data_IF_906430797479
#
_entry.id   IF_906430797479
#
_cell.length_a   1.000
_cell.length_b   1.000
_cell.length_c   1.000
_cell.angle_alpha   90.00
_cell.angle_beta   90.00
_cell.angle_gamma   90.00
#
_symmetry.space_group_name_H-M   'P 1'
#
loop_
_entity.id
_entity.type
_entity.pdbx_description
1 polymer ?
#
# COMPACT_ATOMS: atom_id res chain seq x y z
N UNK A 1 -45.14 13.96 21.96
CA UNK A 1 -44.06 12.84 20.38
C UNK A 1 -43.50 14.23 20.23
N UNK A 2 -42.08 14.30 20.15
CA UNK A 2 -41.52 15.49 19.16
C UNK A 2 -41.85 14.78 17.90
N UNK A 3 -42.11 16.27 17.03
CA UNK A 3 -42.46 16.21 16.01
C UNK A 3 -40.97 15.83 14.81
N UNK A 4 -40.91 14.68 14.21
CA UNK A 4 -39.77 14.55 13.57
C UNK A 4 -39.42 14.91 12.28
N UNK A 5 -39.82 16.09 12.24
CA UNK A 5 -40.07 16.86 11.11
C UNK A 5 -38.67 16.89 10.31
N UNK A 6 -39.05 16.23 9.04
CA UNK A 6 -38.38 16.27 7.82
C UNK A 6 -37.35 15.90 7.62
N UNK A 7 -37.14 14.12 7.68
CA UNK A 7 -35.81 13.83 7.01
C UNK A 7 -36.24 13.89 5.13
N UNK A 8 -37.08 14.99 5.17
CA UNK A 8 -37.27 15.35 3.33
C UNK A 8 -36.32 16.10 2.68
N UNK A 9 -35.55 16.83 3.65
CA UNK A 9 -34.86 18.09 3.22
C UNK A 9 -33.48 17.56 3.14
N UNK A 10 -32.87 16.10 3.70
CA UNK A 10 -31.57 15.73 3.19
C UNK A 10 -31.43 15.27 2.23
N UNK A 11 -30.75 16.01 1.06
CA UNK A 11 -30.04 15.73 0.09
C UNK A 11 -29.66 14.22 -0.23
N UNK A 12 -29.98 13.40 -1.48
CA UNK A 12 -29.15 12.45 -1.62
C UNK A 12 -28.26 11.94 -1.47
N UNK A 13 -27.85 11.44 -0.76
CA UNK A 13 -26.32 10.84 -1.00
C UNK A 13 -25.54 10.46 -2.38
N UNK A 14 -24.68 10.97 -2.69
CA UNK A 14 -23.78 10.05 -3.80
C UNK A 14 -23.12 9.43 -3.66
N UNK A 15 -23.67 8.29 -3.64
CA UNK A 15 -23.33 6.74 -3.53
C UNK A 15 -22.39 5.80 -4.47
N UNK A 16 -22.64 6.88 -5.89
CA UNK A 16 -21.50 6.47 -7.07
C UNK A 16 -20.41 6.83 -6.38
N UNK A 17 -20.04 8.29 -6.24
CA UNK A 17 -18.69 9.20 -6.20
C UNK A 17 -18.08 8.46 -4.54
N UNK A 18 -18.77 7.96 -3.83
CA UNK A 18 -18.29 7.60 -2.33
C UNK A 18 -17.96 5.90 -2.63
N UNK A 19 -18.56 5.15 -3.17
CA UNK A 19 -18.14 3.65 -3.87
C UNK A 19 -16.57 4.38 -5.11
N UNK A 20 -16.35 5.03 -5.20
CA UNK A 20 -15.51 5.51 -6.54
C UNK A 20 -13.89 5.71 -5.40
N UNK A 21 -14.26 6.63 -4.80
CA UNK A 21 -13.43 7.22 -3.87
C UNK A 21 -12.87 5.99 -2.75
N UNK A 22 -13.72 4.83 -2.41
CA UNK A 22 -13.61 3.72 -1.19
C UNK A 22 -12.64 2.96 -1.85
N UNK A 23 -12.83 2.40 -3.35
CA UNK A 23 -12.37 1.53 -4.11
C UNK A 23 -10.48 2.27 -4.36
N UNK A 24 -10.52 3.32 -4.21
CA UNK A 24 -9.34 3.94 -5.20
C UNK A 24 -8.58 3.88 -3.44
N UNK A 25 -9.09 4.15 -2.12
CA UNK A 25 -8.45 3.76 -0.84
C UNK A 25 -8.07 2.95 -0.45
N UNK A 26 -9.02 1.92 -0.76
CA UNK A 26 -8.59 0.54 -0.31
C UNK A 26 -7.39 -0.12 -1.25
N UNK A 27 -7.41 0.00 -2.44
CA UNK A 27 -6.11 -0.20 -3.12
C UNK A 27 -5.12 0.92 -3.06
N UNK A 28 -5.31 1.93 -2.77
CA UNK A 28 -3.39 2.52 -2.02
C UNK A 28 -3.13 2.12 -1.14
N UNK A 29 -4.20 2.05 0.09
CA UNK A 29 -4.07 1.34 1.33
C UNK A 29 -3.23 -0.18 1.23
N UNK A 30 -3.43 -1.03 0.20
CA UNK A 30 -3.07 -2.56 0.18
C UNK A 30 -1.83 -2.38 -0.40
N UNK A 31 -1.69 -1.58 -1.56
CA UNK A 31 -0.06 -1.05 -1.80
C UNK A 31 0.69 -0.34 -0.76
N UNK A 32 0.35 0.56 -0.40
CA UNK A 32 1.23 1.53 1.00
C UNK A 32 1.44 0.38 1.99
N UNK A 33 0.84 -0.56 2.40
CA UNK A 33 0.55 -1.36 3.41
C UNK A 33 2.27 -2.15 2.98
N UNK A 34 1.85 -2.67 1.82
CA UNK A 34 3.10 -3.56 1.33
C UNK A 34 4.08 -3.08 1.37
N UNK A 35 4.52 -1.95 0.84
CA UNK A 35 5.41 -0.75 0.61
C UNK A 35 6.10 -0.83 2.04
N UNK A 36 4.98 -0.44 3.12
CA UNK A 36 5.68 -0.17 4.73
C UNK A 36 6.47 -1.28 4.84
N UNK A 37 6.01 -2.61 4.49
CA UNK A 37 6.63 -3.93 5.27
C UNK A 37 8.22 -4.20 4.42
N UNK A 38 7.93 -4.06 2.71
CA UNK A 38 9.20 -3.88 2.31
C UNK A 38 10.04 -3.07 2.94
N UNK A 39 9.95 -2.13 2.80
CA UNK A 39 11.01 -0.69 3.59
C UNK A 39 11.27 -1.57 4.83
N UNK A 40 10.24 -1.89 5.76
CA UNK A 40 10.84 -2.46 6.98
C UNK A 40 11.75 -3.75 6.85
N UNK A 41 11.35 -4.51 5.83
CA UNK A 41 12.39 -5.57 5.87
C UNK A 41 13.57 -5.22 5.06
N UNK A 42 13.85 -4.10 4.22
CA UNK A 42 14.92 -3.71 3.74
C UNK A 42 16.05 -2.84 4.79
N UNK A 43 15.22 -2.24 5.57
CA UNK A 43 15.91 -1.94 6.60
C UNK A 43 16.69 -2.43 8.00
N UNK A 44 15.31 -3.65 8.17
CA UNK A 44 16.23 -5.18 8.59
C UNK A 44 17.48 -5.54 8.17
N UNK A 45 17.80 -5.54 6.91
CA UNK A 45 18.89 -6.37 5.64
C UNK A 45 20.06 -5.61 6.35
N UNK A 46 19.98 -3.92 6.14
CA UNK A 46 20.70 -2.94 6.31
C UNK A 46 20.96 -2.72 7.74
N UNK A 47 20.14 -2.87 8.57
CA UNK A 47 21.09 -2.93 9.98
C UNK A 47 21.73 -3.69 10.76
N UNK A 48 20.63 -5.25 10.47
CA UNK A 48 21.13 -6.41 11.54
C UNK A 48 22.40 -7.52 10.08
N UNK A 49 22.07 -7.35 8.96
CA UNK A 49 23.55 -8.01 8.53
C UNK A 49 24.24 -6.78 7.55
N UNK A 50 24.39 -5.57 8.27
CA UNK A 50 25.49 -4.46 7.67
C UNK A 50 25.54 -4.75 6.05
N UNK A 51 24.03 -5.13 5.61
CA UNK A 51 24.14 -5.02 4.19
C UNK A 51 23.58 -3.99 3.57
N UNK A 52 23.90 -3.02 3.50
CA UNK A 52 23.45 -1.61 3.07
C UNK A 52 23.40 -1.30 1.45
N UNK A 53 24.06 -1.90 1.01
CA UNK A 53 23.90 -1.92 -0.61
C UNK A 53 22.75 -2.60 -1.18
N UNK A 54 22.84 -4.05 -0.47
CA UNK A 54 21.05 -4.75 -1.07
C UNK A 54 20.27 -4.03 -0.37
N UNK A 55 19.95 -3.11 1.07
CA UNK A 55 18.81 -2.57 1.78
C UNK A 55 18.56 -1.39 0.61
N UNK A 56 19.61 -0.49 -0.06
CA UNK A 56 19.50 0.38 -1.10
C UNK A 56 18.56 -0.07 -2.15
N UNK A 57 19.13 -0.89 -2.60
CA UNK A 57 18.66 -1.62 -3.86
C UNK A 57 17.00 -2.22 -3.45
N UNK A 58 16.81 -2.66 -2.39
CA UNK A 58 15.52 -3.08 -2.29
C UNK A 58 14.65 -1.63 -1.79
N UNK A 59 14.81 -0.97 -1.50
CA UNK A 59 14.30 0.38 -0.85
C UNK A 59 13.69 1.00 -2.36
N UNK A 60 14.97 1.15 -2.95
CA UNK A 60 14.61 1.61 -4.82
C UNK A 60 13.34 0.67 -5.70
N UNK A 61 13.42 -0.49 -5.23
CA UNK A 61 12.68 -1.39 -6.00
C UNK A 61 11.69 -1.44 -5.27
N UNK A 62 11.36 -0.99 -4.06
CA UNK A 62 9.92 -0.89 -3.45
C UNK A 62 9.10 0.27 -4.06
N UNK A 63 10.08 1.61 -4.00
CA UNK A 63 9.66 2.66 -4.65
C UNK A 63 8.73 2.18 -5.95
N UNK A 64 9.98 1.73 -7.04
CA UNK A 64 9.53 1.43 -8.04
C UNK A 64 7.72 0.50 -8.72
N UNK A 65 8.04 -0.43 -7.43
CA UNK A 65 6.96 -1.38 -7.58
C UNK A 65 5.48 -0.66 -6.81
N UNK A 66 6.25 0.13 -6.14
CA UNK A 66 4.79 1.26 -5.08
C UNK A 66 4.26 2.05 -6.58
N UNK A 67 5.23 2.81 -7.39
CA UNK A 67 4.58 3.47 -8.62
C UNK A 67 3.48 2.76 -9.53
N UNK A 68 4.22 1.51 -9.57
CA UNK A 68 3.71 0.65 -10.45
C UNK A 68 2.31 -0.03 -9.68
N UNK A 69 2.37 -0.33 -8.49
CA UNK A 69 1.09 -0.66 -8.22
C UNK A 69 -0.07 -0.29 -7.77
N UNK A 70 0.29 0.98 -7.45
CA UNK A 70 -0.83 2.55 -8.02
C UNK A 70 -1.00 2.43 -9.27
N UNK A 71 -0.46 2.75 -10.25
CA UNK A 71 -0.82 3.32 -11.56
C UNK A 71 -1.20 1.98 -11.85
N UNK A 72 -1.45 0.82 -11.91
CA UNK A 72 -1.63 -0.24 -12.68
C UNK A 72 -2.43 -1.37 -11.61
N UNK A 73 -3.75 -1.09 -11.20
CA UNK A 73 -4.80 -1.80 -10.68
C UNK A 73 -4.88 -3.29 -11.01
N UNK A 74 -4.42 -3.50 -11.99
CA UNK A 74 -4.29 -5.14 -12.54
C UNK A 74 -3.16 -5.95 -11.80
N UNK A 75 -2.09 -5.21 -11.44
CA UNK A 75 -0.98 -5.68 -10.60
C UNK A 75 -1.22 -5.23 -9.09
N UNK A 76 -1.35 -4.14 -8.85
CA UNK A 76 -1.81 -3.94 -7.58
C UNK A 76 -0.82 -3.98 -6.35
N UNK A 77 -0.76 -4.60 -5.16
CA UNK A 77 0.08 -4.92 -4.10
C UNK A 77 1.40 -6.35 -4.40
N UNK A 78 1.23 -6.63 -5.58
CA UNK A 78 1.90 -7.54 -6.53
C UNK A 78 2.97 -7.27 -7.02
N UNK A 79 2.69 -5.76 -7.42
CA UNK A 79 4.48 -5.33 -7.76
C UNK A 79 5.27 -4.93 -6.69
N UNK A 80 4.79 -4.87 -5.79
CA UNK A 80 5.63 -4.36 -4.06
C UNK A 80 6.08 -5.54 -3.31
N UNK A 81 5.52 -6.61 -3.74
CA UNK A 81 5.17 -7.84 -2.78
C UNK A 81 6.55 -8.27 -3.47
N UNK A 82 6.86 -8.05 -4.93
CA UNK A 82 8.36 -8.73 -5.23
C UNK A 82 9.20 -7.93 -4.25
N UNK A 83 9.73 -6.61 -4.32
CA UNK A 83 10.98 -6.33 -3.69
C UNK A 83 10.35 -7.27 -2.31
N UNK A 84 9.76 -6.72 -1.54
CA UNK A 84 9.46 -7.43 -0.08
C UNK A 84 9.86 -8.65 0.12
N UNK A 85 9.50 -9.30 -0.99
CA UNK A 85 9.91 -11.30 -0.84
C UNK A 85 11.59 -11.18 -1.08
N UNK A 86 12.16 -10.63 -2.00
CA UNK A 86 13.53 -10.54 -2.05
C UNK A 86 14.05 -9.73 -0.46
N UNK A 87 13.85 -8.98 -0.06
CA UNK A 87 14.16 -8.43 1.22
C UNK A 87 14.14 -9.69 2.22
N UNK A 88 12.93 -10.36 2.11
CA UNK A 88 13.10 -11.14 3.26
C UNK A 88 13.91 -12.33 3.10
N UNK A 89 14.26 -12.79 1.82
CA UNK A 89 15.08 -14.04 1.33
C UNK A 89 16.69 -13.35 1.56
N UNK A 90 16.82 -12.02 1.39
CA UNK A 90 18.27 -11.52 2.05
C UNK A 90 18.46 -11.40 3.24
N UNK A 91 17.33 -11.45 3.86
CA UNK A 91 17.12 -11.18 5.60
C UNK A 91 17.87 -12.64 5.79
N UNK A 92 17.33 -13.66 5.52
CA UNK A 92 17.51 -15.07 6.06
C UNK A 92 18.79 -15.91 5.27
N UNK A 93 19.57 -15.50 4.24
CA UNK A 93 20.41 -15.94 3.32
C UNK A 93 21.81 -15.18 3.73
N UNK A 94 22.09 -13.95 4.35
CA UNK A 94 22.80 -13.22 4.46
C UNK A 94 23.36 -13.82 6.30
#
# INVERSE_FOLDING_TARGET
>A
MADHGHAADIPQMDYPEHERTYVGFVHFAEVGTVACLAIVAALAVGGTKHAWGTAIIGTLLTLVGTGVGIAAPSIGWRATLVPFVLMLLALLLY
#
